data_IF_187752091639
#
_entry.id   IF_187752091639
#
_cell.length_a   1.000
_cell.length_b   1.000
_cell.length_c   1.000
_cell.angle_alpha   90.00
_cell.angle_beta   90.00
_cell.angle_gamma   90.00
#
_symmetry.space_group_name_H-M   'P 1'
#
loop_
_entity.id
_entity.type
_entity.pdbx_description
1 polymer ?
#
# COMPACT_ATOMS: atom_id res chain seq x y z
N UNK A 1 26.92 -2.52 1.16
CA UNK A 1 25.77 -3.57 1.27
C UNK A 1 26.59 -4.43 2.40
N UNK A 2 26.42 -4.32 3.75
CA UNK A 2 26.46 -5.31 4.57
C UNK A 2 26.07 -6.62 4.39
N UNK A 3 26.95 -7.47 4.28
CA UNK A 3 26.52 -8.83 3.48
C UNK A 3 25.75 -9.53 5.20
N UNK A 4 24.48 -9.88 5.00
CA UNK A 4 23.94 -10.54 6.33
C UNK A 4 24.40 -11.49 6.83
N UNK A 5 24.80 -11.99 7.63
CA UNK A 5 25.80 -13.48 8.18
C UNK A 5 24.14 -14.48 8.44
N UNK A 6 24.38 -15.59 7.62
CA UNK A 6 23.06 -16.12 7.86
C UNK A 6 22.45 -17.10 9.44
N UNK A 7 24.30 -16.80 10.00
CA UNK A 7 24.60 -17.49 11.11
C UNK A 7 24.54 -15.94 12.44
N UNK A 8 24.19 -15.13 11.98
CA UNK A 8 23.67 -13.82 13.08
C UNK A 8 22.28 -13.73 12.94
N UNK A 9 21.59 -13.97 11.69
CA UNK A 9 20.24 -14.23 11.44
C UNK A 9 19.72 -15.30 12.57
N UNK A 10 20.00 -16.62 12.78
CA UNK A 10 19.50 -17.85 13.60
C UNK A 10 19.98 -17.03 14.93
N UNK A 11 21.25 -16.26 15.22
CA UNK A 11 21.18 -16.49 16.76
C UNK A 11 20.14 -15.31 17.34
N UNK A 12 19.98 -14.23 16.15
CA UNK A 12 18.67 -13.15 16.93
C UNK A 12 16.89 -14.01 16.58
N UNK A 13 17.03 -15.30 15.95
CA UNK A 13 15.63 -15.73 15.77
C UNK A 13 15.20 -16.23 17.47
N UNK A 14 13.97 -15.93 17.79
CA UNK A 14 13.35 -16.55 18.72
C UNK A 14 13.46 -18.05 18.73
N UNK A 15 13.24 -18.92 20.08
CA UNK A 15 12.61 -20.24 20.08
C UNK A 15 11.40 -20.08 19.80
N UNK A 16 10.76 -21.19 19.38
CA UNK A 16 9.61 -21.27 19.03
C UNK A 16 8.46 -21.39 20.01
N UNK A 17 8.83 -21.36 21.53
CA UNK A 17 7.71 -21.79 22.48
C UNK A 17 7.70 -20.15 23.04
N UNK A 18 9.13 -19.45 22.99
CA UNK A 18 9.29 -17.63 23.43
C UNK A 18 8.39 -17.49 21.81
N UNK A 19 8.32 -17.50 20.72
CA UNK A 19 7.57 -16.73 19.47
C UNK A 19 6.29 -17.40 20.35
N UNK A 20 5.85 -18.35 20.61
CA UNK A 20 4.12 -18.61 20.57
C UNK A 20 3.49 -17.74 21.85
N UNK A 21 4.40 -17.70 22.67
CA UNK A 21 4.23 -17.28 24.21
C UNK A 21 4.15 -15.52 23.84
N UNK A 22 4.52 -15.05 23.29
CA UNK A 22 4.60 -13.38 22.93
C UNK A 22 3.40 -13.38 22.14
N UNK A 23 3.55 -14.29 20.82
CA UNK A 23 1.91 -14.28 20.30
C UNK A 23 0.50 -14.37 21.30
N UNK A 24 0.60 -15.49 22.19
CA UNK A 24 -0.35 -15.32 22.75
C UNK A 24 -0.47 -14.25 23.88
N UNK A 25 0.31 -13.63 24.48
CA UNK A 25 0.32 -12.53 25.74
C UNK A 25 0.37 -11.74 25.29
N UNK A 26 0.80 -11.49 24.26
CA UNK A 26 1.24 -10.39 24.07
C UNK A 26 0.17 -9.90 22.63
N UNK A 27 0.61 -9.83 21.72
CA UNK A 27 0.00 -9.73 20.39
C UNK A 27 -1.37 -10.07 20.35
N UNK A 28 -2.48 -10.84 20.84
CA UNK A 28 -3.06 -11.77 20.53
C UNK A 28 -4.09 -10.65 21.54
N UNK A 29 -3.89 -9.60 23.20
CA UNK A 29 -4.69 -9.21 23.69
C UNK A 29 -4.38 -7.82 22.98
N UNK A 30 -3.45 -7.56 22.28
CA UNK A 30 -3.15 -5.62 22.07
C UNK A 30 -3.66 -5.54 20.43
N UNK A 31 -3.97 -6.21 19.71
CA UNK A 31 -4.43 -6.63 18.07
C UNK A 31 -5.61 -7.25 17.61
N UNK A 32 -5.59 -8.34 18.32
CA UNK A 32 -6.40 -9.41 17.81
C UNK A 32 -7.56 -9.47 18.66
N UNK A 33 -7.74 -9.35 19.66
CA UNK A 33 -8.43 -9.67 20.53
C UNK A 33 -9.73 -8.17 20.66
N UNK A 34 -10.71 -8.66 21.14
CA UNK A 34 -12.10 -8.22 21.18
C UNK A 34 -12.80 -7.62 19.87
N UNK A 35 -12.87 -8.08 18.67
CA UNK A 35 -13.75 -8.03 17.46
C UNK A 35 -14.52 -9.42 17.96
N UNK A 36 -15.87 -9.05 17.11
CA UNK A 36 -16.68 -9.87 16.78
C UNK A 36 -17.24 -11.22 16.33
N UNK A 37 -17.02 -12.70 16.46
CA UNK A 37 -17.03 -13.57 15.23
C UNK A 37 -18.30 -13.11 14.68
N UNK A 38 -17.72 -13.39 13.55
CA UNK A 38 -19.37 -13.64 12.10
C UNK A 38 -19.18 -14.67 11.72
N UNK A 39 -20.63 -15.06 11.14
CA UNK A 39 -21.03 -16.82 10.60
C UNK A 39 -19.96 -16.63 9.17
N UNK A 40 -20.13 -15.25 8.67
CA UNK A 40 -19.83 -15.61 7.44
C UNK A 40 -18.64 -13.65 7.36
N UNK A 41 -17.47 -14.15 7.89
CA UNK A 41 -16.32 -12.89 7.81
C UNK A 41 -16.05 -12.87 6.53
N UNK A 42 -15.88 -11.33 6.30
CA UNK A 42 -15.47 -10.44 5.49
C UNK A 42 -14.29 -10.47 5.24
N UNK A 43 -12.71 -11.23 4.50
CA UNK A 43 -11.21 -11.10 4.76
C UNK A 43 -10.93 -10.26 3.36
N UNK A 44 -10.55 -9.25 3.57
CA UNK A 44 -10.07 -8.25 2.61
C UNK A 44 -8.37 -8.70 2.31
N UNK A 45 -8.40 -8.45 1.12
CA UNK A 45 -6.90 -8.81 0.72
C UNK A 45 -6.82 -6.93 0.03
N UNK A 46 -6.08 -6.37 0.78
CA UNK A 46 -5.72 -5.37 0.01
C UNK A 46 -4.62 -5.38 -0.33
N UNK A 47 -4.53 -5.63 -1.79
CA UNK A 47 -3.17 -5.99 -2.32
C UNK A 47 -2.31 -4.46 -2.85
N UNK A 48 -0.97 -4.15 -2.95
CA UNK A 48 -0.03 -3.25 -3.76
C UNK A 48 0.78 -3.07 -3.12
N UNK A 49 2.17 -2.86 -4.00
CA UNK A 49 2.95 -2.75 -3.64
C UNK A 49 3.82 -1.67 -2.70
N UNK A 50 5.07 -1.57 -1.74
CA UNK A 50 5.34 -0.70 -0.77
C UNK A 50 5.26 0.55 -1.65
N UNK A 51 4.82 1.57 -1.08
CA UNK A 51 4.42 3.04 -1.44
C UNK A 51 3.17 3.17 -2.12
N UNK A 52 2.28 2.21 -2.80
CA UNK A 52 1.18 2.77 -3.15
C UNK A 52 0.53 3.47 -2.82
N UNK A 53 0.57 3.78 -1.37
CA UNK A 53 -0.83 4.67 -0.52
C UNK A 53 -2.26 3.87 0.00
N UNK A 54 -2.01 2.46 0.01
CA UNK A 54 -3.13 1.85 0.77
C UNK A 54 -3.63 2.21 1.75
N UNK A 55 -3.31 3.22 2.47
CA UNK A 55 -3.78 3.79 3.53
C UNK A 55 -5.43 4.42 4.02
N UNK A 56 -5.51 5.09 2.24
CA UNK A 56 -6.89 5.54 2.28
C UNK A 56 -8.28 4.11 1.55
N UNK A 57 -7.69 3.17 1.19
CA UNK A 57 -8.91 1.98 1.13
C UNK A 57 -8.78 1.57 2.40
N UNK A 58 -7.47 1.30 2.91
CA UNK A 58 -7.97 0.92 4.58
C UNK A 58 -8.97 1.33 5.34
N UNK A 59 -9.15 2.80 5.11
CA UNK A 59 -9.75 3.90 6.37
C UNK A 59 -11.24 3.35 5.76
N UNK A 60 -11.36 3.63 4.55
CA UNK A 60 -12.68 3.00 3.85
C UNK A 60 -13.41 1.45 4.48
N UNK A 61 -12.48 0.50 3.98
CA UNK A 61 -12.78 -0.79 4.45
C UNK A 61 -13.33 -1.21 6.13
N UNK A 62 -11.92 -0.35 6.85
CA UNK A 62 -12.04 -0.91 7.90
C UNK A 62 -13.49 0.54 8.58
N UNK A 63 -13.29 1.41 7.96
CA UNK A 63 -15.03 1.78 8.39
C UNK A 63 -16.41 1.17 8.22
N UNK A 64 -16.43 0.52 6.77
CA UNK A 64 -17.20 -0.73 6.90
C UNK A 64 -17.42 -1.71 7.63
N UNK A 65 -16.22 -2.24 8.20
CA UNK A 65 -16.01 -3.57 8.93
C UNK A 65 -16.28 -3.23 10.50
N UNK A 66 -15.83 -1.95 10.54
CA UNK A 66 -16.42 -1.72 12.41
C UNK A 66 -17.30 -1.25 12.49
N UNK A 67 -18.43 -1.20 11.61
CA UNK A 67 -19.58 -1.61 11.82
C UNK A 67 -20.59 -2.84 12.15
N UNK A 68 -19.56 -4.03 12.16
CA UNK A 68 -20.01 -5.34 11.84
C UNK A 68 -19.12 -6.03 12.73
N UNK A 69 -18.52 -5.47 13.65
CA UNK A 69 -18.16 -6.10 14.33
C UNK A 69 -16.33 -6.05 14.88
N UNK A 70 -15.78 -5.10 13.76
CA UNK A 70 -14.70 -4.90 13.81
C UNK A 70 -14.12 -5.94 13.31
N UNK A 71 -12.47 -5.74 12.70
CA UNK A 71 -11.28 -6.41 12.37
C UNK A 71 -10.22 -6.16 12.60
N UNK A 72 -9.44 -7.48 12.24
CA UNK A 72 -8.43 -7.49 12.39
C UNK A 72 -6.83 -7.17 11.81
N UNK A 73 -6.47 -5.98 11.79
CA UNK A 73 -5.56 -5.79 10.52
C UNK A 73 -4.24 -6.47 10.83
N UNK A 74 -3.87 -7.45 9.63
CA UNK A 74 -2.70 -8.21 9.25
C UNK A 74 -1.45 -7.77 8.33
N UNK A 75 -0.67 -7.53 9.20
CA UNK A 75 0.03 -6.54 8.77
C UNK A 75 1.76 -7.26 9.50
N UNK A 76 2.70 -7.69 9.20
CA UNK A 76 4.12 -8.23 9.75
C UNK A 76 4.23 -6.56 10.30
N UNK A 77 4.46 -5.79 9.88
CA UNK A 77 5.25 -4.83 10.24
C UNK A 77 4.44 -4.07 12.09
N UNK A 78 3.06 -4.57 11.92
CA UNK A 78 2.39 -4.33 13.38
C UNK A 78 3.12 -5.61 14.83
N UNK A 79 3.75 -6.76 14.10
CA UNK A 79 4.24 -7.35 14.69
C UNK A 79 5.25 -7.50 15.30
N UNK A 80 6.43 -6.86 14.31
CA UNK A 80 8.01 -6.78 14.40
C UNK A 80 7.82 -6.00 15.27
N UNK A 81 7.50 -5.25 16.09
CA UNK A 81 7.84 -4.40 17.48
C UNK A 81 7.61 -4.94 18.67
N UNK A 82 7.05 -6.41 18.64
CA UNK A 82 6.88 -7.17 20.11
C UNK A 82 8.43 -7.86 19.86
N UNK A 83 8.99 -8.36 19.07
CA UNK A 83 10.54 -8.61 19.22
C UNK A 83 11.61 -8.10 19.89
N UNK A 84 11.76 -8.63 21.34
CA UNK A 84 12.57 -8.39 22.28
C UNK A 84 13.66 -7.43 22.05
N UNK A 85 14.31 -8.07 20.77
CA UNK A 85 15.46 -7.07 20.12
C UNK A 85 15.20 -5.84 19.36
N UNK A 86 13.81 -5.42 18.89
CA UNK A 86 13.61 -4.73 18.29
C UNK A 86 13.72 -3.41 18.39
N UNK A 87 14.01 -2.85 19.35
CA UNK A 87 14.38 -1.42 19.57
C UNK A 87 15.54 -1.26 19.61
N UNK A 88 16.56 -2.05 19.93
CA UNK A 88 17.81 -2.37 20.10
C UNK A 88 17.78 -2.74 18.40
N UNK A 89 17.85 -3.19 17.45
CA UNK A 89 18.28 -3.57 16.35
C UNK A 89 17.78 -2.01 15.11
N UNK A 90 16.97 -2.19 15.88
CA UNK A 90 16.31 -0.59 14.84
C UNK A 90 17.39 0.65 15.30
N UNK A 91 17.76 0.86 16.13
CA UNK A 91 18.54 2.03 16.81
C UNK A 91 20.10 1.86 16.24
N UNK A 92 20.73 0.34 15.62
CA UNK A 92 21.75 0.22 15.37
C UNK A 92 21.86 -0.41 13.91
N UNK A 93 20.73 -0.18 13.19
CA UNK A 93 20.97 -0.63 11.46
C UNK A 93 19.45 -1.46 11.56
N UNK A 94 18.47 -0.40 10.72
CA UNK A 94 17.16 -0.84 10.07
C UNK A 94 17.30 -1.82 9.13
N UNK A 95 18.09 -2.20 8.42
CA UNK A 95 18.68 -3.40 7.15
C UNK A 95 18.54 -4.48 7.90
N UNK A 96 19.76 -4.47 9.45
CA UNK A 96 19.75 -5.73 9.84
C UNK A 96 18.89 -6.17 11.02
N UNK A 97 17.88 -4.80 11.60
CA UNK A 97 16.98 -5.03 12.33
C UNK A 97 15.31 -5.73 11.15
N UNK A 98 15.34 -5.56 10.18
CA UNK A 98 14.66 -6.04 8.91
C UNK A 98 15.00 -7.37 8.72
N UNK A 99 16.20 -7.77 8.78
CA UNK A 99 16.51 -9.11 8.59
C UNK A 99 16.33 -10.03 9.46
N UNK A 100 17.12 -9.21 11.15
CA UNK A 100 17.23 -10.66 12.04
C UNK A 100 15.39 -10.89 12.61
N UNK A 101 14.66 -9.82 12.53
CA UNK A 101 13.12 -9.99 13.00
C UNK A 101 12.18 -10.72 12.16
N UNK A 102 12.72 -10.67 10.84
CA UNK A 102 12.09 -11.47 9.50
C UNK A 102 10.76 -12.76 9.63
N UNK A 103 11.93 -13.73 10.16
CA UNK A 103 11.68 -14.92 10.22
C UNK A 103 10.05 -15.17 11.48
N UNK A 104 10.69 -14.49 12.84
CA UNK A 104 9.44 -14.21 14.13
C UNK A 104 7.96 -13.50 13.31
N UNK A 105 8.96 -12.47 12.71
CA UNK A 105 7.28 -11.53 11.98
C UNK A 105 6.53 -12.20 11.28
N UNK A 106 7.13 -13.20 10.15
CA UNK A 106 6.61 -14.12 9.46
C UNK A 106 5.54 -15.02 10.31
N UNK A 107 6.12 -15.87 11.11
CA UNK A 107 5.35 -16.79 12.08
C UNK A 107 4.11 -16.08 12.70
N UNK A 108 4.57 -14.91 13.29
CA UNK A 108 3.19 -14.41 13.97
C UNK A 108 2.16 -13.61 13.29
N UNK A 109 2.86 -13.34 11.48
CA UNK A 109 1.76 -13.09 10.72
C UNK A 109 0.57 -14.71 10.31
N UNK A 110 1.39 -15.25 10.36
CA UNK A 110 0.68 -17.13 10.07
C UNK A 110 0.19 -17.42 11.77
N UNK A 111 0.12 -17.02 12.52
CA UNK A 111 -0.73 -17.07 13.33
C UNK A 111 -1.66 -16.84 14.06
N UNK A 112 -1.95 -14.58 13.55
CA UNK A 112 -2.48 -13.90 13.02
C UNK A 112 -3.49 -14.51 12.03
N UNK A 113 -3.11 -14.91 11.15
CA UNK A 113 -4.16 -15.62 9.94
C UNK A 113 -4.86 -16.83 10.65
N UNK A 114 -4.57 -17.81 10.93
CA UNK A 114 -5.01 -19.31 11.71
C UNK A 114 -5.94 -18.47 12.82
N UNK A 115 -5.49 -17.92 13.57
CA UNK A 115 -6.32 -16.80 14.96
C UNK A 115 -7.76 -16.34 14.27
N UNK A 116 -7.96 -15.57 13.00
CA UNK A 116 -8.78 -15.26 11.99
C UNK A 116 -9.39 -16.13 12.06
N UNK A 117 -9.37 -17.01 11.45
CA UNK A 117 -10.08 -18.44 10.61
C UNK A 117 -10.95 -18.78 11.86
N UNK A 118 -9.99 -18.87 12.90
CA UNK A 118 -10.49 -19.96 13.89
C UNK A 118 -11.60 -18.70 14.63
N UNK A 119 -11.82 -17.87 14.83
CA UNK A 119 -12.77 -17.40 15.35
C UNK A 119 -13.67 -16.13 14.32
N UNK A 120 -13.95 -16.52 13.41
CA UNK A 120 -14.51 -16.20 12.47
C UNK A 120 -14.51 -14.64 11.86
N UNK A 121 -13.28 -14.09 12.33
CA UNK A 121 -13.49 -12.39 12.21
C UNK A 121 -12.91 -11.92 11.18
N UNK A 122 -13.38 -10.79 11.00
CA UNK A 122 -12.98 -9.81 9.46
C UNK A 122 -11.70 -9.67 9.66
N UNK A 123 -11.12 -8.97 8.73
CA UNK A 123 -10.15 -9.16 8.69
C UNK A 123 -9.59 -8.22 7.16
N UNK A 124 -8.41 -7.29 7.20
CA UNK A 124 -7.43 -6.57 6.33
C UNK A 124 -6.63 -7.39 6.18
N UNK A 125 -5.89 -7.78 5.35
CA UNK A 125 -4.87 -8.64 5.06
C UNK A 125 -3.89 -7.46 4.18
N UNK A 126 -2.69 -6.84 4.52
CA UNK A 126 -1.88 -6.20 4.12
C UNK A 126 -0.76 -6.89 3.02
N UNK A 127 -1.53 -6.60 1.78
CA UNK A 127 -0.77 -7.69 0.93
C UNK A 127 0.54 -6.83 0.06
N UNK A 128 1.64 -7.48 -0.18
CA UNK A 128 2.38 -6.77 -1.32
C UNK A 128 2.69 -7.79 -2.72
N UNK A 129 2.28 -9.25 -2.20
CA UNK A 129 2.23 -10.40 -3.31
C UNK A 129 3.91 -10.61 -4.06
N UNK A 130 4.44 -10.63 -3.09
CA UNK A 130 5.89 -10.89 -3.43
C UNK A 130 6.22 -12.63 -3.70
N UNK A 131 5.06 -13.20 -3.63
CA UNK A 131 5.06 -14.57 -3.78
C UNK A 131 3.33 -14.96 -4.02
N UNK A 132 2.85 -14.78 -5.21
CA UNK A 132 1.68 -15.05 -5.82
C UNK A 132 1.13 -16.41 -5.34
N UNK A 133 1.63 -17.27 -5.82
CA UNK A 133 1.08 -18.95 -5.50
C UNK A 133 1.41 -18.78 -3.79
N UNK A 134 1.82 -18.35 -3.31
CA UNK A 134 1.37 -18.38 -1.89
C UNK A 134 -0.46 -17.36 -1.23
N UNK A 135 0.28 -16.37 -2.22
CA UNK A 135 -0.98 -15.83 -1.54
C UNK A 135 -2.15 -16.46 -2.22
N UNK A 136 -2.35 -16.86 -3.14
CA UNK A 136 -3.65 -17.88 -4.18
C UNK A 136 -4.07 -19.12 -2.53
N UNK A 137 -2.77 -19.85 -2.01
CA UNK A 137 -3.04 -20.83 -0.97
C UNK A 137 -3.77 -19.76 -0.01
N UNK A 138 -3.32 -18.60 0.71
CA UNK A 138 -4.24 -18.22 1.86
C UNK A 138 -5.60 -17.48 1.51
N UNK A 139 -5.42 -16.86 0.13
CA UNK A 139 -6.91 -16.81 0.03
C UNK A 139 -8.06 -17.66 -0.16
N UNK A 140 -7.40 -19.42 -0.77
CA UNK A 140 -8.01 -21.01 -1.11
C UNK A 140 -8.47 -20.75 0.77
N UNK A 141 -7.71 -21.13 1.43
CA UNK A 141 -7.84 -21.16 2.99
C UNK A 141 -8.56 -20.16 3.56
N UNK A 142 -8.83 -19.38 3.20
CA UNK A 142 -10.07 -18.40 3.62
C UNK A 142 -11.22 -18.43 3.23
N UNK A 143 -11.24 -18.79 2.21
CA UNK A 143 -12.49 -19.62 1.77
C UNK A 143 -13.15 -20.46 2.11
N UNK A 144 -12.11 -21.00 2.29
CA UNK A 144 -12.41 -23.42 2.86
C UNK A 144 -13.07 -22.99 3.97
N UNK A 145 -12.56 -21.61 5.20
CA UNK A 145 -12.95 -21.69 6.36
C UNK A 145 -14.38 -20.60 6.25
N UNK A 146 -15.22 -20.40 5.14
CA UNK A 146 -16.36 -20.22 5.30
C UNK A 146 -16.46 -18.37 4.98
N UNK A 147 -15.02 -18.03 4.93
CA UNK A 147 -15.20 -16.41 4.95
C UNK A 147 -14.85 -15.92 3.43
N UNK A 148 -16.14 -14.59 2.98
CA UNK A 148 -16.41 -14.10 2.08
C UNK A 148 -14.64 -13.29 1.97
N UNK A 149 -14.16 -13.76 0.78
CA UNK A 149 -12.95 -13.06 0.37
C UNK A 149 -13.13 -12.09 -0.86
N UNK A 150 -12.64 -10.48 -0.49
CA UNK A 150 -12.68 -9.69 -1.33
C UNK A 150 -10.89 -9.37 -1.31
N UNK A 151 -10.74 -9.09 -2.93
CA UNK A 151 -9.73 -9.23 -3.34
C UNK A 151 -9.78 -7.28 -3.91
N UNK A 152 -8.86 -6.23 -2.87
CA UNK A 152 -8.78 -4.80 -3.67
C UNK A 152 -7.42 -4.39 -3.63
N UNK A 153 -7.12 -4.24 -5.40
CA UNK A 153 -5.91 -3.85 -5.54
C UNK A 153 -5.42 -2.74 -5.78
N UNK A 154 -4.35 -1.88 -5.81
CA UNK A 154 -3.84 -1.16 -5.93
C UNK A 154 -3.33 -0.84 -7.48
N UNK A 155 -3.69 -0.38 -8.63
CA UNK A 155 -3.01 0.14 -9.60
C UNK A 155 -2.87 1.37 -9.80
N UNK A 156 -1.37 1.57 -9.85
CA UNK A 156 -0.31 2.42 -9.29
C UNK A 156 0.68 2.45 -9.86
N UNK A 157 0.81 3.28 -11.10
CA UNK A 157 2.40 3.70 -11.62
C UNK A 157 3.34 3.68 -10.52
N UNK A 158 4.37 2.81 -10.88
CA UNK A 158 6.05 2.15 -10.45
C UNK A 158 6.62 3.98 -9.37
N UNK A 159 6.78 4.93 -10.31
CA UNK A 159 7.04 6.27 -10.30
C UNK A 159 6.72 6.74 -8.61
N UNK A 160 5.00 6.45 -8.93
CA UNK A 160 4.48 6.86 -7.74
C UNK A 160 4.32 6.02 -6.43
N UNK A 161 4.78 4.73 -6.50
CA UNK A 161 5.17 4.07 -5.71
C UNK A 161 6.36 4.36 -4.66
N UNK A 162 7.19 4.48 -5.99
CA UNK A 162 8.96 4.30 -5.53
C UNK A 162 9.04 5.87 -5.03
N UNK A 163 8.32 7.20 -5.22
CA UNK A 163 8.25 8.03 -4.46
C UNK A 163 7.66 7.98 -3.18
N UNK A 164 6.82 7.27 -3.22
CA UNK A 164 6.09 7.12 -1.82
C UNK A 164 6.87 6.45 -0.98
N UNK A 165 7.82 5.34 -1.36
CA UNK A 165 8.38 4.28 -0.41
C UNK A 165 9.93 5.87 0.26
N UNK A 166 10.04 6.76 -0.49
CA UNK A 166 11.51 7.57 -0.37
C UNK A 166 10.41 8.67 0.58
N UNK A 167 9.24 9.59 0.53
CA UNK A 167 8.52 10.54 1.14
C UNK A 167 8.58 9.64 2.16
N UNK A 168 7.92 8.43 2.23
CA UNK A 168 7.76 7.85 3.71
C UNK A 168 8.74 7.79 4.59
N UNK A 169 10.08 7.18 4.10
CA UNK A 169 11.29 6.85 4.74
C UNK A 169 11.92 8.49 5.09
N UNK A 170 12.02 9.74 4.47
CA UNK A 170 12.11 10.69 4.67
C UNK A 170 11.51 11.13 5.97
N UNK A 171 10.16 11.06 5.84
CA UNK A 171 9.20 11.40 7.29
C UNK A 171 9.30 10.80 7.81
N UNK A 172 9.60 9.25 8.02
CA UNK A 172 10.22 8.50 9.54
C UNK A 172 11.84 9.39 9.77
N UNK A 173 12.67 9.70 9.37
CA UNK A 173 13.93 10.01 9.60
C UNK A 173 13.60 11.65 9.96
N UNK A 174 12.72 12.14 9.85
CA UNK A 174 12.60 13.42 10.07
C UNK A 174 11.37 13.38 11.62
N UNK A 175 10.98 12.91 11.80
CA UNK A 175 9.96 12.24 12.90
C UNK A 175 10.48 11.59 13.87
N UNK A 176 11.68 10.96 13.88
CA UNK A 176 12.40 9.76 14.55
C UNK A 176 13.80 9.70 14.93
N UNK A 177 14.43 10.37 14.00
CA UNK A 177 15.99 10.30 13.51
C UNK A 177 16.42 9.05 12.91
N UNK A 178 15.23 7.94 12.58
CA UNK A 178 15.38 6.63 11.95
C UNK A 178 14.29 6.51 11.53
N UNK A 179 14.19 5.40 10.11
CA UNK A 179 13.17 5.55 9.60
C UNK A 179 13.94 3.51 8.74
N UNK A 180 12.66 2.73 7.96
CA UNK A 180 12.87 1.66 7.75
C UNK A 180 12.87 2.10 5.84
N UNK A 181 13.81 2.03 5.28
CA UNK A 181 13.81 2.12 3.88
C UNK A 181 13.45 0.25 3.31
N UNK A 182 12.68 0.72 2.42
CA UNK A 182 12.03 -0.78 1.99
C UNK A 182 13.30 -0.69 0.56
N UNK A 183 13.50 -1.95 0.82
CA UNK A 183 14.47 -2.64 -0.40
C UNK A 183 13.63 -2.83 -1.62
N UNK A 184 14.99 -1.86 -2.75
CA UNK A 184 14.20 -1.75 -4.05
C UNK A 184 13.71 -2.91 -4.66
N UNK A 185 14.77 -4.00 -4.85
CA UNK A 185 14.56 -5.31 -5.24
C UNK A 185 13.15 -5.89 -4.69
N UNK A 186 13.23 -5.90 -3.91
CA UNK A 186 11.60 -6.16 -3.05
C UNK A 186 10.39 -5.94 -3.55
N UNK A 187 10.16 -4.65 -3.28
CA UNK A 187 9.44 -3.19 -4.59
C UNK A 187 8.60 -3.72 -5.83
N UNK A 188 10.34 -4.21 -6.71
CA UNK A 188 10.07 -4.70 -7.55
C UNK A 188 8.84 -5.77 -8.50
N UNK A 189 9.82 -6.51 -7.22
CA UNK A 189 9.20 -8.32 -7.19
C UNK A 189 7.97 -7.85 -6.72
N UNK A 190 7.05 -7.35 -5.76
CA UNK A 190 5.81 -7.05 -5.31
C UNK A 190 5.11 -6.05 -6.57
N UNK A 191 5.75 -5.20 -7.64
CA UNK A 191 4.94 -4.67 -8.07
C UNK A 191 4.91 -5.64 -9.61
N UNK A 192 5.65 -6.10 -10.02
CA UNK A 192 5.17 -7.76 -10.59
C UNK A 192 4.74 -8.83 -10.14
N UNK A 193 4.68 -9.18 -9.39
CA UNK A 193 3.83 -10.64 -8.09
C UNK A 193 2.38 -9.75 -8.80
N UNK A 194 2.13 -8.85 -8.36
CA UNK A 194 0.78 -8.15 -8.39
C UNK A 194 -0.39 -8.30 -9.59
N UNK A 195 0.68 -8.65 -10.67
CA UNK A 195 -0.02 -9.01 -11.77
C UNK A 195 -0.23 -10.38 -11.73
N UNK A 196 0.90 -11.18 -11.02
CA UNK A 196 0.38 -12.61 -11.27
C UNK A 196 -0.68 -13.35 -10.26
N UNK A 197 -1.21 -12.22 -9.55
CA UNK A 197 -1.97 -12.68 -8.49
C UNK A 197 -3.18 -12.19 -8.87
N UNK A 198 -3.08 -11.14 -10.04
CA UNK A 198 -4.56 -10.60 -10.96
C UNK A 198 -4.61 -12.11 -11.38
N UNK A 199 -3.70 -12.29 -11.79
CA UNK A 199 -4.72 -13.67 -13.42
C UNK A 199 -4.60 -14.93 -12.11
N UNK A 200 -4.04 -15.08 -11.44
CA UNK A 200 -4.54 -16.38 -10.54
C UNK A 200 -5.98 -16.05 -9.47
N UNK A 201 -6.47 -14.74 -9.17
CA UNK A 201 -7.69 -14.36 -8.99
C UNK A 201 -8.47 -14.77 -10.12
N UNK A 202 -8.35 -14.16 -10.71
CA UNK A 202 -9.02 -13.91 -12.21
C UNK A 202 -9.60 -15.63 -12.65
N UNK A 203 -8.56 -16.42 -12.80
CA UNK A 203 -8.63 -17.74 -13.37
C UNK A 203 -8.64 -18.89 -12.22
N UNK A 204 -8.74 -18.67 -10.89
CA UNK A 204 -9.29 -19.17 -9.93
C UNK A 204 -10.38 -19.08 -9.07
N UNK A 205 -11.45 -17.81 -9.56
CA UNK A 205 -12.72 -17.34 -8.66
C UNK A 205 -12.23 -17.28 -7.65
N UNK A 206 -10.85 -16.47 -7.31
CA UNK A 206 -10.53 -16.75 -5.66
C UNK A 206 -10.59 -15.94 -4.90
N UNK A 207 -11.90 -14.65 -5.52
CA UNK A 207 -12.42 -13.79 -4.43
C UNK A 207 -13.50 -13.75 -4.94
N UNK A 208 -14.76 -13.14 -3.71
CA UNK A 208 -16.01 -12.61 -4.12
C UNK A 208 -16.36 -11.37 -4.88
N UNK A 209 -15.62 -10.81 -4.52
CA UNK A 209 -15.12 -9.36 -5.41
C UNK A 209 -14.03 -9.04 -5.60
N UNK A 210 -13.19 -8.63 -6.06
CA UNK A 210 -12.06 -7.96 -7.06
C UNK A 210 -12.35 -7.03 -7.90
N UNK A 211 -11.42 -5.71 -7.24
CA UNK A 211 -11.51 -4.57 -7.67
C UNK A 211 -10.01 -3.60 -7.86
N UNK A 212 -10.26 -2.90 -8.66
CA UNK A 212 -9.09 -1.85 -8.59
C UNK A 212 -9.25 -0.49 -8.24
N UNK A 213 -8.05 0.01 -7.34
CA UNK A 213 -8.24 1.29 -6.95
C UNK A 213 -7.11 2.60 -7.57
N UNK A 214 -7.00 3.48 -7.67
CA UNK A 214 -6.13 4.30 -7.62
C UNK A 214 -5.39 5.11 -6.66
N UNK A 215 -4.34 5.57 -6.10
CA UNK A 215 -4.05 5.87 -5.17
C UNK A 215 -4.45 7.40 -5.06
N UNK A 216 -5.15 7.53 -3.82
CA UNK A 216 -5.41 8.50 -2.92
C UNK A 216 -7.44 8.66 -2.96
N UNK A 217 -7.82 7.62 -4.25
CA UNK A 217 -9.27 7.60 -4.41
C UNK A 217 -10.11 6.51 -3.65
N UNK A 218 -11.52 6.19 -3.27
CA UNK A 218 -11.92 5.40 -2.34
C UNK A 218 -12.96 5.04 -3.45
N UNK A 219 -13.00 4.96 -4.42
CA UNK A 219 -13.66 5.06 -5.79
C UNK A 219 -12.94 3.78 -6.66
N UNK A 220 -13.74 2.27 -7.11
CA UNK A 220 -12.99 1.84 -7.66
C UNK A 220 -12.95 1.91 -9.10
N UNK A 221 -12.33 1.74 -10.21
CA UNK A 221 -12.16 2.16 -11.13
C UNK A 221 -12.07 0.60 -12.09
N UNK A 222 -12.58 -0.27 -11.55
CA UNK A 222 -12.28 -1.77 -12.39
C UNK A 222 -13.23 -2.86 -11.27
N UNK A 223 -14.19 -3.28 -11.14
CA UNK A 223 -15.01 -3.78 -10.04
C UNK A 223 -15.73 -4.95 -11.11
N UNK A 224 -15.49 -6.72 -10.44
CA UNK A 224 -15.70 -7.62 -10.91
C UNK A 224 -16.60 -8.37 -9.21
N UNK A 225 -17.35 -9.15 -9.59
CA UNK A 225 -18.18 -10.37 -8.51
C UNK A 225 -18.49 -11.55 -9.01
N UNK A 226 -18.60 -12.29 -8.20
CA UNK A 226 -19.04 -13.86 -8.41
C UNK A 226 -20.24 -13.85 -8.28
N UNK A 227 -21.04 -14.88 -9.07
CA UNK A 227 -22.46 -14.69 -8.99
C UNK A 227 -22.77 -15.67 -7.81
N UNK A 228 -23.64 -16.15 -7.26
CA UNK A 228 -24.51 -17.85 -7.14
C UNK A 228 -24.12 -19.32 -7.65
N UNK A 229 -23.26 -18.83 -8.32
CA UNK A 229 -22.75 -19.98 -9.20
C UNK A 229 -20.91 -20.30 -9.45
N UNK A 230 -20.62 -19.21 -8.55
CA UNK A 230 -18.92 -19.23 -8.09
C UNK A 230 -18.60 -18.63 -9.79
N UNK A 231 -19.53 -17.80 -11.02
CA UNK A 231 -18.58 -17.37 -11.71
C UNK A 231 -18.77 -15.62 -11.50
N UNK A 232 -18.10 -15.50 -12.66
CA UNK A 232 -17.48 -14.27 -12.52
C UNK A 232 -18.86 -13.26 -13.11
N UNK A 233 -19.72 -12.16 -13.00
CA UNK A 233 -20.69 -11.25 -13.45
C UNK A 233 -20.42 -10.92 -14.88
N UNK A 234 -19.31 -10.31 -14.96
CA UNK A 234 -18.69 -10.13 -16.11
C UNK A 234 -17.03 -10.44 -16.29
N UNK A 235 -16.62 -10.45 -17.61
CA UNK A 235 -15.52 -10.60 -18.17
C UNK A 235 -14.62 -10.99 -16.81
N UNK A 236 -13.36 -12.00 -16.96
CA UNK A 236 -12.53 -11.15 -15.78
C UNK A 236 -11.41 -10.41 -16.58
N UNK A 237 -10.62 -9.50 -15.92
CA UNK A 237 -9.75 -8.17 -16.93
C UNK A 237 -8.78 -7.81 -15.47
N UNK A 238 -8.86 -8.45 -14.59
CA UNK A 238 -8.15 -7.60 -13.10
C UNK A 238 -6.87 -7.41 -13.42
N UNK A 239 -6.31 -7.96 -14.38
CA UNK A 239 -4.88 -8.12 -14.74
C UNK A 239 -4.80 -6.39 -16.05
N UNK A 240 -5.58 -6.78 -16.97
CA UNK A 240 -5.65 -5.49 -17.87
C UNK A 240 -5.96 -4.11 -17.26
N UNK A 241 -7.23 -4.04 -16.00
CA UNK A 241 -7.59 -3.31 -15.61
C UNK A 241 -6.21 -2.53 -14.65
N UNK A 242 -5.26 -3.39 -14.16
CA UNK A 242 -3.71 -2.88 -13.50
C UNK A 242 -3.38 -2.43 -14.05
N UNK A 243 -2.64 -2.81 -15.27
CA UNK A 243 -1.60 -2.88 -16.35
C UNK A 243 -2.36 -1.22 -16.90
N UNK A 244 -4.11 -1.44 -17.35
CA UNK A 244 -4.21 -0.15 -18.00
C UNK A 244 -4.02 1.12 -16.77
N UNK A 245 -3.85 0.78 -15.48
CA UNK A 245 -3.67 2.23 -14.04
C UNK A 245 -2.20 2.60 -14.22
N UNK A 246 -1.20 1.50 -14.29
CA UNK A 246 0.24 1.44 -13.68
C UNK A 246 0.60 2.25 -15.17
N UNK A 247 -0.10 2.37 -16.63
CA UNK A 247 0.58 2.77 -17.58
C UNK A 247 -0.04 3.57 -18.27
N UNK A 248 -1.35 4.27 -17.68
CA UNK A 248 -1.96 5.38 -18.28
C UNK A 248 -1.37 6.63 -18.01
N UNK A 249 -1.60 8.39 -19.11
CA UNK A 249 -0.93 9.31 -18.67
C UNK A 249 -1.57 9.78 -17.48
N UNK A 250 -1.25 10.58 -16.54
CA UNK A 250 -1.75 11.34 -15.63
C UNK A 250 -1.97 12.58 -15.83
N UNK A 251 -3.33 13.11 -14.97
CA UNK A 251 -3.81 14.10 -15.07
C UNK A 251 -2.94 15.02 -14.61
N UNK A 252 -3.22 16.44 -14.49
CA UNK A 252 -2.53 17.59 -14.52
C UNK A 252 -2.33 17.66 -12.96
N UNK A 253 -3.53 17.29 -12.11
CA UNK A 253 -3.59 17.33 -10.34
C UNK A 253 -2.69 16.18 -10.25
N UNK A 254 -2.33 14.81 -10.69
CA UNK A 254 -1.20 14.33 -10.53
C UNK A 254 -0.10 14.50 -10.57
N UNK A 255 0.37 15.13 -11.78
CA UNK A 255 1.48 15.55 -12.37
C UNK A 255 2.39 16.58 -11.40
N UNK A 256 1.17 17.56 -10.86
CA UNK A 256 1.69 18.54 -9.93
C UNK A 256 1.94 18.27 -8.65
N UNK A 257 1.42 17.51 -8.02
CA UNK A 257 1.18 16.68 -6.93
C UNK A 257 2.36 15.79 -6.66
N UNK A 258 2.66 15.18 -8.08
CA UNK A 258 4.53 14.54 -8.16
C UNK A 258 5.53 15.23 -8.46
N UNK A 259 5.77 16.24 -9.10
CA UNK A 259 6.41 17.23 -9.14
C UNK A 259 6.79 18.15 -7.75
N UNK A 260 5.52 18.31 -7.21
CA UNK A 260 5.85 19.41 -6.19
C UNK A 260 6.15 17.84 -4.63
N UNK A 261 5.95 17.06 -4.86
CA UNK A 261 6.71 15.86 -3.70
C UNK A 261 8.39 15.71 -4.06
N UNK A 262 8.52 15.34 -5.55
CA UNK A 262 9.90 15.10 -5.96
C UNK A 262 10.54 16.67 -5.76
N UNK A 263 10.36 17.85 -5.88
CA UNK A 263 11.05 18.70 -5.65
C UNK A 263 11.29 18.59 -4.32
N UNK A 264 10.24 18.92 -3.32
CA UNK A 264 10.66 19.02 -1.62
C UNK A 264 11.53 17.68 -1.57
N UNK A 265 11.35 16.53 -1.89
CA UNK A 265 12.44 15.09 -1.52
C UNK A 265 13.67 15.60 -2.07
N UNK A 266 13.99 16.17 -3.39
CA UNK A 266 15.07 16.30 -3.53
C UNK A 266 16.07 17.97 -2.79
N UNK A 267 15.51 18.58 -2.23
CA UNK A 267 15.80 19.21 -1.19
C UNK A 267 16.36 19.06 0.16
N UNK A 268 15.48 17.66 0.26
CA UNK A 268 15.72 17.15 2.08
C UNK A 268 16.98 16.38 1.77
N UNK A 269 16.61 15.42 0.07
CA UNK A 269 18.07 14.90 0.43
C UNK A 269 19.31 15.04 0.38
N UNK A 270 19.52 16.43 -0.02
CA UNK A 270 20.84 17.45 -0.27
C UNK A 270 21.45 17.30 0.88
N UNK A 271 20.76 16.96 2.85
CA UNK A 271 21.90 16.26 3.44
C UNK A 271 21.72 15.16 3.89
N UNK A 272 21.07 14.14 3.22
CA UNK A 272 21.47 12.49 3.63
C UNK A 272 21.85 11.64 3.54
N UNK A 273 22.81 12.19 1.68
CA UNK A 273 24.33 11.30 1.46
C UNK A 273 24.00 11.59 -0.09
N UNK A 274 25.27 11.23 -0.90
CA UNK A 274 25.48 11.15 -2.42
C UNK A 274 24.46 10.05 -2.95
N UNK A 275 23.89 9.08 -2.11
CA UNK A 275 22.73 8.23 -3.04
C UNK A 275 21.79 8.54 -3.33
N UNK A 276 20.72 9.58 -2.40
CA UNK A 276 19.53 10.26 -3.00
C UNK A 276 19.30 10.77 -4.12
N UNK A 277 20.23 11.27 -4.62
CA UNK A 277 20.21 12.44 -6.25
C UNK A 277 19.63 10.99 -7.27
N UNK A 278 20.57 10.22 -6.83
CA UNK A 278 20.96 9.53 -8.83
C UNK A 278 19.39 8.22 -8.15
N UNK A 279 18.95 7.94 -6.98
CA UNK A 279 17.68 7.44 -6.83
C UNK A 279 16.11 7.99 -7.14
N UNK A 280 16.73 9.53 -7.05
CA UNK A 280 15.48 10.60 -7.06
C UNK A 280 15.55 10.71 -8.72
N UNK A 281 16.29 10.63 -9.41
CA UNK A 281 16.57 10.92 -11.03
C UNK A 281 15.90 9.49 -11.88
N UNK A 282 16.20 8.20 -11.19
CA UNK A 282 15.36 7.44 -11.28
C UNK A 282 14.12 6.65 -11.63
N UNK A 283 13.85 7.81 -10.64
CA UNK A 283 12.15 7.55 -10.08
C UNK A 283 11.37 8.69 -11.10
N UNK A 284 12.23 10.01 -11.30
CA UNK A 284 11.84 11.03 -12.36
C UNK A 284 11.51 10.25 -13.75
N UNK A 285 12.57 9.37 -14.40
CA UNK A 285 12.76 8.54 -15.41
C UNK A 285 11.57 7.73 -15.91
N UNK A 286 11.44 7.50 -14.61
CA UNK A 286 10.03 6.23 -15.04
C UNK A 286 8.93 7.30 -15.13
N UNK A 287 8.84 7.98 -14.63
CA UNK A 287 7.37 9.42 -14.26
C UNK A 287 7.70 9.46 -15.27
N UNK A 288 8.72 9.97 -16.28
CA UNK A 288 8.69 11.33 -16.93
C UNK A 288 7.52 10.63 -18.61
N UNK A 289 7.32 9.60 -18.82
CA UNK A 289 6.31 8.92 -19.93
C UNK A 289 4.88 9.04 -19.81
N UNK A 290 4.27 9.49 -18.62
CA UNK A 290 3.51 9.73 -18.14
C UNK A 290 2.57 10.99 -17.84
N UNK A 291 3.41 11.93 -17.16
CA UNK A 291 3.66 13.06 -17.11
C UNK A 291 3.19 13.96 -17.99
N UNK A 292 2.42 15.10 -17.58
CA UNK A 292 2.40 15.89 -18.39
C UNK A 292 3.37 17.04 -18.87
N UNK A 293 3.74 17.30 -20.67
CA UNK A 293 4.54 17.92 -20.66
C UNK A 293 5.05 18.86 -19.98
N UNK A 294 4.14 19.92 -19.33
CA UNK A 294 4.82 20.97 -18.36
C UNK A 294 5.21 20.41 -16.81
N UNK A 295 4.28 19.49 -16.66
CA UNK A 295 4.98 18.90 -15.52
C UNK A 295 6.69 18.27 -15.62
N UNK A 296 6.63 17.49 -16.78
CA UNK A 296 7.89 16.84 -17.18
C UNK A 296 9.02 18.21 -17.23
N UNK A 297 9.10 19.32 -17.87
CA UNK A 297 9.63 20.33 -18.12
C UNK A 297 10.45 20.57 -16.73
N UNK A 298 9.53 21.04 -15.24
CA UNK A 298 10.05 21.07 -14.29
C UNK A 298 10.97 20.51 -13.52
N UNK A 299 11.02 18.92 -13.89
CA UNK A 299 11.71 17.89 -13.46
C UNK A 299 12.86 18.15 -13.86
N UNK A 300 13.11 18.45 -15.50
CA UNK A 300 14.24 18.79 -15.45
C UNK A 300 15.40 19.78 -15.19
N UNK A 301 16.59 19.29 -14.74
CA UNK A 301 17.71 20.13 -14.46
C UNK A 301 17.95 21.39 -15.12
N UNK A 302 17.70 22.71 -14.54
CA UNK A 302 17.99 23.74 -15.45
C UNK A 302 19.39 23.75 -15.45
N UNK A 303 19.94 23.65 -16.74
CA UNK A 303 21.73 23.87 -17.04
C UNK A 303 21.60 25.01 -16.08
N UNK A 304 22.75 25.53 -15.62
CA UNK A 304 23.16 27.15 -15.62
C UNK A 304 23.23 27.52 -16.72
N UNK A 305 22.13 28.51 -16.32
CA UNK A 305 22.06 29.54 -17.95
C UNK A 305 23.67 30.07 -17.87
N UNK A 306 24.88 30.21 -18.49
CA UNK A 306 25.84 30.95 -18.92
C UNK A 306 25.67 32.43 -18.53
N UNK A 307 25.91 32.89 -16.90
CA UNK A 307 25.45 34.10 -17.04
C UNK A 307 25.96 35.07 -17.95
N UNK A 308 25.21 36.00 -18.20
CA UNK A 308 25.81 36.86 -19.30
C UNK A 308 27.11 37.91 -18.95
N UNK A 309 27.88 37.11 -19.56
CA UNK A 309 29.10 37.80 -19.74
C UNK A 309 29.07 39.69 -19.67
N UNK A 310 29.56 40.09 -18.29
CA UNK A 310 29.05 41.60 -18.15
C UNK A 310 30.15 42.46 -19.95
N UNK A 311 29.38 42.80 -20.36
CA UNK A 311 29.89 43.63 -21.71
C UNK A 311 30.69 44.73 -21.34
N UNK A 312 32.03 44.01 -21.81
CA UNK A 312 33.28 44.38 -21.99
C UNK A 312 32.90 45.87 -23.12
N UNK A 313 33.27 47.22 -22.70
CA UNK A 313 33.31 47.84 -23.62
C UNK A 313 35.10 48.36 -24.05
N UNK A 314 35.21 49.06 -25.01
CA UNK A 314 36.54 49.28 -25.84
C UNK A 314 37.19 49.89 -25.72
N UNK A 315 39.03 49.42 -26.45
CA UNK A 315 39.33 50.47 -27.19
C UNK A 315 40.75 49.76 -27.50
N UNK A 316 41.98 49.99 -27.98
CA UNK A 316 41.52 49.68 -29.94
C UNK A 316 43.23 49.10 -30.34
N UNK A 317 42.28 49.00 -31.55
CA UNK A 317 43.49 49.02 -32.71
C UNK A 317 44.88 48.25 -32.85
N UNK A 318 45.44 47.27 -33.07
CA UNK A 318 46.59 47.04 -34.51
C UNK A 318 46.32 46.07 -35.06
N UNK A 319 46.48 46.08 -36.53
CA UNK A 319 46.00 45.25 -37.49
C UNK A 319 47.39 44.03 -37.59
N UNK A 320 46.86 43.04 -38.19
CA UNK A 320 47.01 42.83 -39.68
C UNK A 320 47.10 40.87 -40.06
N UNK A 321 46.35 40.30 -40.82
CA UNK A 321 45.72 38.94 -41.46
C UNK A 321 46.65 38.25 -41.83
N UNK A 322 46.00 36.99 -41.67
CA UNK A 322 46.49 35.54 -42.99
C UNK A 322 46.07 34.54 -42.13
N UNK A 323 45.78 33.72 -42.62
CA UNK A 323 45.21 33.01 -43.94
C UNK A 323 44.56 31.93 -43.80
N UNK A 324 43.39 31.25 -44.23
CA UNK A 324 42.87 29.75 -45.18
C UNK A 324 43.07 28.69 -43.98
N UNK A 325 42.45 27.52 -44.22
CA UNK A 325 41.02 27.06 -45.13
C UNK A 325 40.64 26.11 -44.64
N UNK A 326 39.22 25.61 -44.96
CA UNK A 326 38.71 24.35 -45.10
C UNK A 326 38.72 22.92 -45.06
N UNK A 327 37.86 21.98 -45.72
CA UNK A 327 37.10 21.25 -44.27
C UNK A 327 36.96 20.10 -44.39
N UNK A 328 36.47 19.39 -43.60
CA UNK A 328 35.36 18.02 -43.92
C UNK A 328 36.72 16.50 -44.04
N UNK A 329 35.75 15.65 -44.23
CA UNK A 329 34.64 14.80 -43.09
C UNK A 329 34.68 13.12 -42.48
N UNK A 330 33.58 13.20 -42.22
CA UNK A 330 33.00 11.90 -42.28
C UNK A 330 33.86 10.55 -42.22
N UNK A 331 33.37 9.67 -41.46
CA UNK A 331 32.85 8.41 -42.04
C UNK A 331 31.72 7.98 -40.97
N UNK A 332 30.45 7.16 -41.87
CA UNK A 332 29.54 5.85 -40.76
C UNK A 332 30.57 4.76 -41.05
N UNK A 333 29.29 3.91 -39.94
CA UNK A 333 29.25 2.43 -40.38
C UNK A 333 28.58 1.75 -38.81
N UNK A 334 27.50 0.82 -39.84
CA UNK A 334 26.28 -0.21 -38.65
C UNK A 334 26.82 -1.02 -39.17
N UNK A 335 26.16 -2.09 -37.93
CA UNK A 335 25.71 -3.66 -38.18
C UNK A 335 25.87 -4.30 -36.78
N UNK A 336 24.21 -4.43 -36.43
CA UNK A 336 23.86 -5.64 -36.36
C UNK A 336 24.08 -6.62 -35.36
N UNK A 337 22.40 -7.34 -35.14
CA UNK A 337 22.79 -8.75 -33.86
C UNK A 337 22.98 -9.45 -34.77
N UNK A 338 22.56 -10.91 -33.82
CA UNK A 338 21.86 -11.41 -33.63
C UNK A 338 21.52 -12.35 -32.28
N UNK A 339 20.38 -12.87 -31.72
CA UNK A 339 20.23 -13.81 -31.11
C UNK A 339 20.45 -15.31 -31.30
N UNK A 340 20.34 -16.56 -30.52
CA UNK A 340 19.51 -17.37 -30.13
C UNK A 340 19.71 -18.13 -28.67
N UNK A 341 18.06 -18.14 -27.99
CA UNK A 341 17.24 -19.55 -27.79
C UNK A 341 18.19 -20.34 -26.76
N UNK A 342 17.47 -20.80 -25.71
CA UNK A 342 16.97 -22.38 -25.43
C UNK A 342 17.24 -23.07 -24.11
N UNK A 343 16.34 -23.50 -22.94
CA UNK A 343 16.50 -24.96 -22.67
C UNK A 343 15.97 -24.68 -21.19
N UNK A 344 15.14 -25.30 -20.28
CA UNK A 344 14.89 -25.95 -18.92
C UNK A 344 15.35 -27.58 -18.95
N UNK A 345 15.26 -28.11 -18.29
CA UNK A 345 14.41 -28.99 -17.37
C UNK A 345 13.70 -29.24 -15.86
N UNK A 346 12.64 -29.75 -15.67
CA UNK A 346 11.63 -29.94 -14.67
C UNK A 346 12.29 -31.07 -13.94
N UNK A 347 12.06 -30.55 -12.39
CA UNK A 347 11.91 -32.06 -11.71
C UNK A 347 10.83 -32.28 -10.51
N UNK A 348 10.05 -33.09 -10.27
CA UNK A 348 8.52 -33.00 -9.45
C UNK A 348 9.67 -33.61 -8.10
N UNK A 349 8.75 -33.72 -6.96
CA UNK A 349 9.39 -33.77 -5.61
C UNK A 349 8.76 -35.79 -5.41
N UNK A 350 8.87 -35.87 -4.30
CA UNK A 350 8.28 -37.53 -3.70
C UNK A 350 7.49 -36.97 -2.66
N UNK A 351 6.37 -37.52 -2.46
CA UNK A 351 5.71 -37.55 -1.29
C UNK A 351 5.89 -38.58 0.26
N UNK A 352 5.08 -38.10 1.18
CA UNK A 352 4.91 -38.55 2.51
C UNK A 352 4.49 -37.17 3.34
N UNK A 353 4.04 -37.31 4.76
CA UNK A 353 2.89 -38.64 5.22
C UNK A 353 2.43 -38.30 6.37
N UNK A 354 0.99 -37.74 6.98
CA UNK A 354 1.06 -37.37 8.10
C UNK A 354 1.18 -38.24 9.18
N UNK A 355 0.94 -37.67 10.77
CA UNK A 355 -0.32 -38.38 11.22
C UNK A 355 -0.92 -37.54 12.14
N UNK A 356 -2.42 -37.56 12.38
CA UNK A 356 -3.06 -37.42 13.81
C UNK A 356 -2.20 -36.74 14.76
N UNK A 357 -4.00 -35.68 15.31
CA UNK A 357 -4.48 -35.37 15.99
C UNK A 357 -4.46 -36.10 17.20
N UNK A 358 -4.18 -35.17 18.72
CA UNK A 358 -5.35 -35.59 19.31
C UNK A 358 -5.86 -34.20 20.06
N UNK A 359 -7.02 -33.65 20.30
CA UNK A 359 -8.11 -33.50 21.61
C UNK A 359 -7.40 -32.47 22.77
N UNK A 360 -8.12 -31.86 22.48
CA UNK A 360 -8.63 -30.71 24.18
C UNK A 360 -8.68 -31.50 25.03
N UNK A 361 -8.84 -30.81 26.03
CA UNK A 361 -9.95 -30.36 27.16
C UNK A 361 -9.83 -28.50 27.65
N UNK A 362 -10.81 -28.33 27.77
CA UNK A 362 -11.99 -27.60 28.78
C UNK A 362 -11.51 -26.41 29.29
N UNK A 363 -12.36 -25.53 29.17
CA UNK A 363 -12.21 -24.13 30.45
C UNK A 363 -12.56 -24.58 31.47
N UNK A 364 -12.78 -23.49 32.77
CA UNK A 364 -13.29 -22.40 33.52
C UNK A 364 -12.09 -21.72 34.09
N UNK A 365 -13.15 -20.20 34.26
CA UNK A 365 -14.11 -19.24 34.10
C UNK A 365 -14.13 -17.76 34.02
N UNK A 366 -14.84 -17.10 33.93
CA UNK A 366 -14.82 -15.77 33.89
C UNK A 366 -14.55 -14.87 35.20
N UNK A 367 -13.84 -13.53 35.12
CA UNK A 367 -14.19 -12.25 35.69
C UNK A 367 -12.98 -11.51 36.05
N UNK A 368 -13.20 -10.25 36.15
CA UNK A 368 -13.97 -9.16 35.11
C UNK A 368 -12.59 -8.11 34.85
N UNK A 369 -13.24 -7.15 33.71
CA UNK A 369 -12.04 -5.87 32.88
C UNK A 369 -11.60 -4.84 34.53
N UNK A 370 -10.74 -4.30 34.44
CA UNK A 370 -10.94 -2.83 33.78
C UNK A 370 -10.16 -1.92 32.44
N UNK A 371 -10.51 -1.34 31.91
CA UNK A 371 -10.09 0.09 31.25
C UNK A 371 -9.47 0.01 30.26
N UNK A 372 -9.13 0.50 28.97
CA UNK A 372 -8.71 1.59 27.98
C UNK A 372 -7.54 1.93 27.88
N UNK A 373 -6.59 1.71 26.91
CA UNK A 373 -5.98 2.97 26.00
C UNK A 373 -6.33 3.25 24.82
N UNK A 374 -6.26 4.57 24.85
CA UNK A 374 -7.03 4.95 23.43
C UNK A 374 -5.64 5.64 22.85
N UNK A 375 -5.07 5.23 21.78
CA UNK A 375 -4.17 6.01 21.08
C UNK A 375 -4.47 6.85 19.73
N UNK A 376 -5.58 7.44 20.24
CA UNK A 376 -5.85 8.31 18.61
C UNK A 376 -4.70 9.64 18.66
N UNK A 377 -4.31 9.88 17.41
CA UNK A 377 -3.49 11.30 16.75
C UNK A 377 -4.01 12.31 17.48
N UNK A 378 -2.54 13.16 18.04
CA UNK A 378 -2.84 14.12 18.35
C UNK A 378 -2.37 14.70 16.91
N UNK A 379 -3.01 15.26 16.35
CA UNK A 379 -2.86 16.87 15.79
C UNK A 379 -2.64 18.12 16.43
N UNK A 380 -1.16 18.54 16.89
CA UNK A 380 -1.12 20.22 17.05
C UNK A 380 -1.47 21.20 16.92
N UNK A 381 -2.34 22.67 16.77
CA UNK A 381 -2.12 23.58 16.60
C UNK A 381 -1.08 24.30 17.17
N UNK A 382 -0.59 25.42 16.22
CA UNK A 382 0.18 26.19 16.67
C UNK A 382 0.02 27.94 17.35
N UNK A 383 0.63 27.90 18.25
CA UNK A 383 -0.03 29.22 19.17
C UNK A 383 -0.03 30.74 18.27
N UNK A 384 -0.78 31.47 19.32
CA UNK A 384 -0.45 32.79 19.51
C UNK A 384 -1.51 34.25 18.37
N UNK A 385 -2.99 34.72 19.19
CA UNK A 385 -3.43 36.15 18.95
C UNK A 385 -4.82 36.05 19.84
N UNK A 386 -5.25 37.54 20.13
CA UNK A 386 -5.37 37.26 21.61
C UNK A 386 -7.22 37.79 21.40
N UNK A 387 -7.47 37.34 22.76
CA UNK A 387 -8.94 37.99 23.47
C UNK A 387 -9.52 38.50 23.09
N UNK A 388 -10.84 38.13 22.70
CA UNK A 388 -12.22 38.84 23.13
C UNK A 388 -13.31 38.56 23.67
N UNK A 389 -13.62 38.88 24.75
CA UNK A 389 -14.28 38.57 25.94
C UNK A 389 -16.09 38.26 25.11
N UNK A 390 -16.88 36.91 25.37
CA UNK A 390 -18.40 37.29 25.04
C UNK A 390 -18.86 37.57 26.07
N UNK A 391 -20.26 37.96 25.37
CA UNK A 391 -21.28 38.53 26.32
C UNK A 391 -22.58 37.81 25.97
N UNK A 392 -23.07 37.53 26.93
CA UNK A 392 -24.42 36.57 27.17
C UNK A 392 -25.53 36.88 26.48
N UNK A 393 -26.10 35.77 25.89
CA UNK A 393 -27.22 35.76 25.70
C UNK A 393 -28.56 35.53 26.63
N UNK A 394 -29.96 36.40 26.42
CA UNK A 394 -30.99 36.76 27.40
C UNK A 394 -31.87 35.28 27.09
N UNK A 395 -32.92 35.42 28.22
CA UNK A 395 -33.32 34.27 28.09
C UNK A 395 -35.27 34.90 27.53
N UNK A 396 -35.61 33.93 26.46
CA UNK A 396 -36.72 33.04 26.55
C UNK A 396 -37.88 34.06 25.93
N UNK A 397 -38.89 33.28 25.70
CA UNK A 397 -39.52 31.75 26.12
C UNK A 397 -40.30 30.89 25.22
N UNK A 398 -40.28 29.65 25.75
CA UNK A 398 -40.97 28.39 24.95
C UNK A 398 -42.48 28.22 25.45
N UNK A 399 -43.55 27.54 25.29
CA UNK A 399 -44.30 27.02 24.31
C UNK A 399 -46.15 26.76 24.26
N UNK A 400 -46.62 26.39 23.23
CA UNK A 400 -47.98 26.11 23.30
C UNK A 400 -47.94 25.28 22.47
N UNK A 401 -49.51 24.50 22.00
CA UNK A 401 -49.08 23.05 22.36
C UNK A 401 -50.41 22.40 20.58
N UNK A 402 -49.49 21.24 20.30
CA UNK A 402 -49.83 20.63 19.25
C UNK A 402 -51.23 20.02 19.28
N UNK A 403 -51.93 19.52 18.02
CA UNK A 403 -52.77 18.73 17.77
C UNK A 403 -53.43 18.67 16.23
N UNK A 404 -54.27 17.72 15.49
CA UNK A 404 -53.28 16.74 14.85
C UNK A 404 -53.91 16.22 13.55
N UNK A 405 -53.02 15.40 13.36
CA UNK A 405 -53.03 14.44 11.65
C UNK A 405 -54.56 13.40 11.48
N UNK A 406 -55.46 13.57 10.77
CA UNK A 406 -56.24 12.40 10.52
C UNK A 406 -55.28 11.13 8.98
N UNK A 407 -56.11 9.98 9.74
CA UNK A 407 -55.30 9.19 8.77
C UNK A 407 -56.76 7.81 8.44
N UNK A 408 -56.29 7.40 7.10
CA UNK A 408 -57.17 5.75 7.12
C UNK A 408 -58.05 6.26 6.00
N UNK A 409 -58.14 5.69 4.68
CA UNK A 409 -57.92 4.65 3.75
C UNK A 409 -59.17 3.68 3.14
N UNK A 410 -59.31 2.99 2.26
CA UNK A 410 -58.23 2.27 1.59
C UNK A 410 -58.52 1.78 -0.03
N UNK A 411 -57.94 0.97 -0.49
CA UNK A 411 -57.95 -0.16 -1.59
C UNK A 411 -58.90 0.60 -3.00
N UNK A 412 -58.58 0.26 -4.12
CA UNK A 412 -57.96 -0.74 -5.02
C UNK A 412 -58.99 -0.62 -6.20
N UNK A 413 -58.88 -1.42 -6.94
CA UNK A 413 -57.73 -1.82 -8.42
C UNK A 413 -58.00 -0.89 -9.71
N UNK A 414 -56.67 -1.36 -10.69
CA UNK A 414 -57.06 -1.29 -12.05
C UNK A 414 -57.38 -2.60 -12.31
N UNK A 415 -57.08 -2.93 -14.07
CA UNK A 415 -56.43 -2.45 -14.94
C UNK A 415 -57.29 -2.11 -16.51
N UNK A 416 -56.59 -1.54 -17.04
CA UNK A 416 -56.62 -1.79 -18.93
C UNK A 416 -57.34 -1.41 -19.82
N UNK A 417 -56.76 -1.03 -20.91
CA UNK A 417 -57.30 -0.87 -22.24
C UNK A 417 -57.57 0.35 -23.00
N UNK A 418 -57.68 1.21 -23.51
CA UNK A 418 -56.64 0.58 -24.92
C UNK A 418 -57.62 1.03 -26.45
N UNK A 419 -57.74 2.08 -27.13
CA UNK A 419 -57.84 2.13 -28.25
C UNK A 419 -59.33 2.45 -29.04
N UNK A 420 -59.51 3.49 -29.70
CA UNK A 420 -59.78 3.58 -30.61
C UNK A 420 -61.25 4.21 -31.20
N UNK A 421 -61.63 5.14 -31.97
CA UNK A 421 -62.44 5.21 -32.80
C UNK A 421 -63.15 6.55 -31.94
#
# INVERSE_FOLDING_TARGET
MNVIDPAEVERHRLSDAENRRIFRERIVPDLLAGRVGQETPTVVFLVGQPGAGKSRVTEMVAGALNRHGGFVDVDSDLYKPYHPEYARLMAQDDTLMAAYTRADGRAWMAQAEAYVREHGLHAIIQETSQNAPAVEEKMRAYRDSGARVEALFMGVPQAMSNQGIVNRYFEQLADRGQGRLTVQSNADESYAGILELADRVDRGALADLASVYRRGESKPRYGNSLDDTGNWTGPPGLRQALAAERERPWTAAESDSFVTTQLRLRETARELGPEWPGRLTRIEDQARPLLTPNAAAQLTPTSPSPSPSASASPSPSSASPSASASPSPSSTSASASPSPSSASPSASPPSSSSPSSPSSPSSPPSSPSPSAAAARSRSTPRPGGPATTPQAPGEGPRPGPARPTPQQGPSGPGPSGGRGR
#
